data_IF_256316897571
#
_entry.id   IF_256316897571
#
_cell.length_a   1.000
_cell.length_b   1.000
_cell.length_c   1.000
_cell.angle_alpha   90.00
_cell.angle_beta   90.00
_cell.angle_gamma   90.00
#
_symmetry.space_group_name_H-M   'P 1'
#
loop_
_entity.id
_entity.type
_entity.pdbx_description
1 polymer ?
#
# COMPACT_ATOMS: atom_id res chain seq x y z
N UNK A 1 -14.44 -17.98 -5.52
CA UNK A 1 -13.83 -15.76 -6.19
C UNK A 1 -12.73 -15.40 -4.93
N UNK A 2 -11.80 -15.81 -5.67
CA UNK A 2 -10.56 -15.13 -4.78
C UNK A 2 -10.32 -13.59 -4.44
N UNK A 3 -11.03 -12.75 -3.75
CA UNK A 3 -11.15 -11.79 -3.56
C UNK A 3 -9.33 -10.92 -2.55
N UNK A 4 -10.13 -10.16 -2.69
CA UNK A 4 -8.81 -8.69 -2.39
C UNK A 4 -9.36 -8.23 -0.80
N UNK A 5 -8.41 -8.39 0.07
CA UNK A 5 -8.55 -7.72 1.40
C UNK A 5 -8.00 -6.14 1.59
N UNK A 6 -8.69 -5.29 1.71
CA UNK A 6 -7.73 -4.10 2.09
C UNK A 6 -7.85 -3.59 3.04
N UNK A 7 -6.86 -2.96 3.87
CA UNK A 7 -7.00 -2.27 5.10
C UNK A 7 -6.48 -1.27 5.22
N UNK A 8 -7.11 -0.07 5.56
CA UNK A 8 -7.50 0.82 5.11
C UNK A 8 -7.44 1.74 7.07
N UNK A 9 -7.22 3.11 7.11
CA UNK A 9 -7.19 3.88 8.04
C UNK A 9 -6.02 4.63 8.41
N UNK A 10 -6.06 5.79 8.97
CA UNK A 10 -4.76 6.64 9.16
C UNK A 10 -3.18 5.66 9.66
N UNK A 11 -2.25 6.11 9.72
CA UNK A 11 -0.69 5.75 10.31
C UNK A 11 -0.64 5.31 11.16
N UNK A 12 0.24 4.25 11.56
CA UNK A 12 0.48 4.14 13.17
C UNK A 12 -0.74 3.66 13.91
N UNK A 13 -2.23 3.28 13.36
CA UNK A 13 -3.08 2.35 14.04
C UNK A 13 -2.76 0.70 13.79
N UNK A 14 -1.98 0.02 13.58
CA UNK A 14 -1.53 -1.04 13.58
C UNK A 14 -1.63 -1.89 12.29
N UNK A 15 -2.58 -1.27 10.84
CA UNK A 15 -3.28 -1.87 9.81
C UNK A 15 -1.63 -3.64 9.60
N UNK A 16 -0.82 -2.81 9.39
CA UNK A 16 0.18 -3.56 8.56
C UNK A 16 0.58 -4.56 9.65
N UNK A 17 0.34 -4.56 11.20
CA UNK A 17 0.58 -5.84 12.24
C UNK A 17 -0.69 -6.44 12.02
N UNK A 18 -1.77 -6.11 12.08
CA UNK A 18 -3.11 -6.81 11.36
C UNK A 18 -3.22 -7.46 10.34
N UNK A 19 -2.99 -7.03 9.59
CA UNK A 19 -2.93 -7.76 8.19
C UNK A 19 -1.88 -8.68 7.88
N UNK A 20 -0.65 -8.65 8.26
CA UNK A 20 0.30 -9.87 8.21
C UNK A 20 -0.34 -10.92 9.05
N UNK A 21 -0.68 -10.52 10.24
CA UNK A 21 -1.37 -11.77 11.05
C UNK A 21 -2.72 -12.13 10.49
N UNK A 22 -3.71 -11.62 9.49
CA UNK A 22 -5.17 -11.69 8.74
C UNK A 22 -4.15 -12.95 7.60
N UNK A 23 -3.48 -12.14 6.68
CA UNK A 23 -2.98 -12.79 5.75
C UNK A 23 -2.40 -14.38 6.32
N UNK A 24 -1.03 -14.47 6.88
CA UNK A 24 -0.62 -15.75 7.63
C UNK A 24 -2.60 -16.92 8.29
N UNK A 25 -3.24 -16.20 8.65
CA UNK A 25 -4.41 -17.39 8.97
C UNK A 25 -4.80 -17.55 7.92
N UNK A 26 -5.40 -16.51 6.46
CA UNK A 26 -5.74 -17.18 5.19
C UNK A 26 -5.15 -17.78 4.56
N UNK A 27 -3.65 -17.72 4.89
CA UNK A 27 -2.67 -18.39 4.50
C UNK A 27 -3.18 -17.48 2.12
N UNK A 28 -3.29 -16.10 2.85
CA UNK A 28 -3.13 -15.33 1.48
C UNK A 28 -1.70 -14.23 1.46
N UNK A 29 -1.35 -14.04 0.37
CA UNK A 29 -0.17 -13.09 0.40
C UNK A 29 -0.60 -11.71 1.00
N UNK A 30 0.63 -11.00 1.77
CA UNK A 30 0.05 -9.85 2.45
C UNK A 30 1.25 -9.07 1.40
N UNK A 31 0.95 -7.80 1.18
CA UNK A 31 1.30 -6.48 0.06
C UNK A 31 0.96 -5.32 1.11
N UNK A 32 2.43 -4.47 1.48
CA UNK A 32 2.62 -2.98 1.77
C UNK A 32 2.37 -1.91 0.63
N UNK A 33 1.38 -1.68 0.74
CA UNK A 33 0.63 -0.64 -0.77
C UNK A 33 2.39 0.78 -0.69
N UNK A 34 2.54 1.29 0.70
CA UNK A 34 3.59 2.13 0.58
C UNK A 34 4.52 1.47 0.30
N UNK A 35 5.45 0.21 0.44
CA UNK A 35 6.19 -0.38 -0.10
C UNK A 35 6.29 -0.64 -1.81
N UNK A 36 5.02 -0.90 -2.17
CA UNK A 36 5.45 -1.05 -3.52
C UNK A 36 5.67 0.43 -4.13
N UNK A 37 4.54 1.55 -3.87
CA UNK A 37 4.73 3.08 -4.17
C UNK A 37 6.30 3.35 -4.38
N UNK A 38 7.19 3.02 -3.22
CA UNK A 38 8.40 3.82 -2.92
C UNK A 38 9.19 2.52 -3.81
N UNK A 39 8.94 1.70 -4.11
CA UNK A 39 9.67 0.81 -5.11
C UNK A 39 9.79 1.26 -6.34
N UNK A 40 8.23 1.41 -6.97
CA UNK A 40 8.20 1.85 -7.68
C UNK A 40 8.71 3.43 -8.21
N UNK A 41 8.53 3.86 -7.35
CA UNK A 41 8.64 5.83 -7.62
C UNK A 41 10.28 5.92 -7.51
N UNK A 42 11.41 4.71 -6.74
CA UNK A 42 12.37 5.19 -6.27
C UNK A 42 12.92 6.72 -5.46
N UNK A 43 12.00 6.64 -4.71
CA UNK A 43 11.91 7.68 -3.61
C UNK A 43 11.31 6.93 -2.70
N UNK A 44 11.27 7.42 -1.54
CA UNK A 44 10.83 7.39 -0.26
C UNK A 44 8.91 8.46 -0.46
N UNK A 45 7.90 7.84 0.12
CA UNK A 45 6.90 8.54 0.32
C UNK A 45 6.87 10.38 0.52
N UNK A 46 7.95 10.56 1.68
CA UNK A 46 8.42 11.33 2.12
C UNK A 46 8.66 12.39 1.22
N UNK A 47 9.72 11.65 0.62
CA UNK A 47 10.38 12.42 -0.73
C UNK A 47 9.77 12.69 -1.60
N UNK A 48 8.31 12.05 -2.09
CA UNK A 48 7.57 12.09 -3.07
C UNK A 48 6.77 13.33 -2.93
N UNK A 49 6.25 13.48 -1.16
CA UNK A 49 5.75 14.46 -0.61
C UNK A 49 6.32 15.82 -0.83
N UNK A 50 7.31 15.68 -0.54
CA UNK A 50 8.23 16.99 -0.64
C UNK A 50 8.64 17.48 -1.87
N UNK A 51 8.97 16.77 -2.96
CA UNK A 51 9.15 17.27 -4.24
C UNK A 51 8.43 17.51 -5.70
N UNK A 52 7.37 16.38 -4.88
CA UNK A 52 5.81 16.53 -6.13
C UNK A 52 4.67 16.81 -5.01
N UNK A 53 4.25 16.74 -3.68
CA UNK A 53 3.55 17.03 -3.16
C UNK A 53 2.14 16.00 -3.06
N UNK A 54 1.16 16.42 -2.15
CA UNK A 54 0.28 14.99 -1.58
C UNK A 54 -0.67 14.37 -2.61
N UNK A 55 -0.80 15.31 -3.79
CA UNK A 55 -1.76 14.56 -4.99
C UNK A 55 -0.51 13.25 -5.59
N UNK A 56 0.71 13.85 -5.74
CA UNK A 56 1.59 12.73 -6.22
C UNK A 56 1.27 11.08 -5.63
N UNK A 57 1.21 11.56 -4.69
CA UNK A 57 1.23 10.38 -3.86
C UNK A 57 -0.03 9.46 -3.93
N UNK A 58 -1.33 9.91 -3.95
CA UNK A 58 -2.70 9.45 -4.35
C UNK A 58 -2.75 9.26 -5.79
N UNK A 59 -1.87 9.79 -6.55
CA UNK A 59 -1.86 9.48 -7.62
C UNK A 59 -0.83 7.81 -8.02
N UNK A 60 -0.08 8.01 -7.31
CA UNK A 60 0.90 6.57 -7.46
C UNK A 60 0.09 5.51 -6.77
N UNK A 61 -0.72 5.92 -5.41
CA UNK A 61 -1.51 5.14 -4.44
C UNK A 61 -2.51 4.22 -5.13
N UNK A 62 -3.20 5.28 -6.36
CA UNK A 62 -3.88 4.83 -7.39
C UNK A 62 -3.52 3.31 -8.64
N UNK A 63 -2.41 4.02 -9.11
CA UNK A 63 -1.68 3.31 -9.77
C UNK A 63 -1.25 1.96 -9.39
N UNK A 64 -0.58 2.20 -8.15
CA UNK A 64 -0.30 0.92 -7.75
C UNK A 64 -1.30 -0.43 -7.46
N UNK A 65 -2.52 0.48 -7.04
CA UNK A 65 -3.86 -0.29 -6.14
C UNK A 65 -4.56 -1.64 -7.71
N UNK A 66 -4.24 -0.28 -8.81
CA UNK A 66 -4.81 -0.83 -9.81
C UNK A 66 -3.63 -1.75 -10.69
N UNK A 67 -2.40 -1.41 -10.66
CA UNK A 67 -1.54 -2.37 -10.91
C UNK A 67 -1.61 -4.15 -10.42
N UNK A 68 -1.98 -4.36 -9.31
CA UNK A 68 -2.38 -5.03 -8.41
C UNK A 68 -3.89 -5.87 -8.44
N UNK A 69 -4.78 -5.34 -8.79
CA UNK A 69 -5.94 -5.80 -8.89
C UNK A 69 -6.65 -6.45 -10.18
N UNK A 70 -5.36 -6.25 -10.77
CA UNK A 70 -5.87 -6.66 -12.40
C UNK A 70 -5.40 -7.76 -12.93
#
# INVERSE_FOLDING_TARGET
>A
MMGHIFLYGPYGTGKSTIGRNLANNLRLPFIDLDRVIETTAGMSIPQVMEEKGEHAVRDLETAAVKALIN
#
